data_IF_679665516118
#
_entry.id   IF_679665516118
#
_cell.length_a   1.000
_cell.length_b   1.000
_cell.length_c   1.000
_cell.angle_alpha   90.00
_cell.angle_beta   90.00
_cell.angle_gamma   90.00
#
_symmetry.space_group_name_H-M   'P 1'
#
loop_
_entity.id
_entity.type
_entity.pdbx_description
1 polymer ?
#
# COMPACT_ATOMS: atom_id res chain seq x y z
N UNK A 1 -43.96 8.53 68.13
CA UNK A 1 -43.71 10.04 67.56
C UNK A 1 -42.12 10.36 67.07
N UNK A 2 -40.99 9.59 67.81
CA UNK A 2 -39.42 9.58 67.27
C UNK A 2 -40.12 8.39 66.68
N UNK A 3 -40.00 7.46 66.31
CA UNK A 3 -39.78 6.42 64.86
C UNK A 3 -40.69 6.75 64.03
N UNK A 4 -41.49 7.72 63.68
CA UNK A 4 -42.28 8.85 62.97
C UNK A 4 -41.47 9.66 62.27
N UNK A 5 -41.08 10.39 63.05
CA UNK A 5 -39.95 11.22 62.34
C UNK A 5 -39.11 10.71 61.94
N UNK A 6 -37.81 9.47 62.30
CA UNK A 6 -37.52 9.09 61.76
C UNK A 6 -37.53 8.10 60.48
N UNK A 7 -38.78 7.06 60.32
CA UNK A 7 -39.46 7.13 59.04
C UNK A 7 -39.66 7.90 57.86
N UNK A 8 -40.05 9.11 58.46
CA UNK A 8 -40.04 10.68 57.17
C UNK A 8 -38.78 10.61 56.79
N UNK A 9 -38.09 10.90 57.46
CA UNK A 9 -36.70 11.20 57.37
C UNK A 9 -35.76 10.45 56.71
N UNK A 10 -36.22 8.75 56.74
CA UNK A 10 -35.50 7.46 55.88
C UNK A 10 -36.19 8.07 54.34
N UNK A 11 -37.55 8.13 54.41
CA UNK A 11 -38.57 8.28 53.37
C UNK A 11 -37.98 9.52 52.47
N UNK A 12 -38.00 10.65 52.93
CA UNK A 12 -37.14 11.89 52.41
C UNK A 12 -35.92 11.86 52.10
N UNK A 13 -35.09 11.26 52.57
CA UNK A 13 -33.46 10.76 51.82
C UNK A 13 -33.45 9.53 51.52
N UNK A 14 -34.35 8.35 50.82
CA UNK A 14 -34.91 7.60 50.11
C UNK A 14 -35.54 8.45 48.62
N UNK A 15 -35.99 9.40 49.10
CA UNK A 15 -36.43 10.34 47.63
C UNK A 15 -35.50 11.56 47.25
N UNK A 16 -34.64 11.64 47.80
CA UNK A 16 -33.51 12.57 47.19
C UNK A 16 -32.67 11.68 46.67
N UNK A 17 -32.21 10.67 47.30
CA UNK A 17 -31.35 9.73 46.33
C UNK A 17 -31.69 9.15 45.42
N UNK A 18 -33.27 8.73 45.10
CA UNK A 18 -33.93 8.49 44.24
C UNK A 18 -33.79 9.59 43.01
N UNK A 19 -33.73 11.15 43.54
CA UNK A 19 -33.99 11.70 42.57
C UNK A 19 -31.94 12.28 42.04
N UNK A 20 -31.48 12.26 43.12
CA UNK A 20 -30.21 12.49 42.66
C UNK A 20 -29.52 11.44 41.77
N UNK A 21 -29.63 10.27 41.59
CA UNK A 21 -29.31 9.09 41.08
C UNK A 21 -30.46 9.10 39.56
N UNK A 22 -30.93 10.05 39.54
CA UNK A 22 -31.87 10.18 38.25
C UNK A 22 -32.53 8.82 37.86
N UNK A 23 -32.83 7.98 38.82
CA UNK A 23 -33.43 6.54 38.66
C UNK A 23 -34.92 6.90 37.70
N UNK A 24 -35.56 8.08 37.47
CA UNK A 24 -36.58 7.74 36.71
C UNK A 24 -36.38 8.87 35.72
N UNK A 25 -34.80 10.08 35.42
CA UNK A 25 -35.35 11.10 34.65
C UNK A 25 -33.64 10.98 33.81
N UNK A 26 -32.92 9.55 34.10
CA UNK A 26 -31.37 9.93 33.60
C UNK A 26 -31.50 7.83 33.03
N UNK A 27 -32.16 7.52 33.04
CA UNK A 27 -32.67 6.07 32.04
C UNK A 27 -34.01 6.39 31.42
N UNK A 28 -34.69 6.99 31.00
CA UNK A 28 -35.78 7.45 29.55
C UNK A 28 -35.21 6.71 28.80
N UNK A 29 -33.89 6.80 28.70
CA UNK A 29 -33.58 6.35 27.00
C UNK A 29 -32.55 4.88 27.29
N UNK A 30 -33.20 3.93 28.05
CA UNK A 30 -32.56 2.40 28.40
C UNK A 30 -34.38 1.64 29.06
N UNK A 31 -34.32 0.76 27.77
CA UNK A 31 -35.17 -0.43 28.12
C UNK A 31 -34.75 -1.90 28.29
N UNK A 32 -34.98 -2.15 29.20
CA UNK A 32 -34.31 -4.03 29.27
C UNK A 32 -35.53 -4.67 28.96
N UNK A 33 -35.27 -5.48 27.76
CA UNK A 33 -36.37 -6.25 27.03
C UNK A 33 -36.05 -8.16 27.55
N UNK A 34 -36.38 -7.88 28.68
CA UNK A 34 -35.84 -9.42 29.71
C UNK A 34 -36.37 -10.90 28.48
N UNK A 35 -37.41 -10.80 28.04
CA UNK A 35 -37.88 -11.53 26.62
C UNK A 35 -37.09 -12.17 25.66
N UNK A 36 -35.97 -10.98 25.16
CA UNK A 36 -35.00 -11.37 24.10
C UNK A 36 -34.02 -10.77 24.33
N UNK A 37 -33.61 -10.50 25.69
CA UNK A 37 -32.23 -10.24 26.49
C UNK A 37 -31.38 -9.83 25.58
N UNK A 38 -32.29 -8.36 25.56
CA UNK A 38 -31.70 -7.35 24.72
C UNK A 38 -32.01 -5.91 25.61
N UNK A 39 -31.00 -5.08 25.91
CA UNK A 39 -30.62 -3.47 26.23
C UNK A 39 -31.24 -2.88 24.89
N UNK A 40 -32.44 -1.65 25.31
CA UNK A 40 -33.03 -1.26 24.02
C UNK A 40 -32.24 0.48 24.97
N UNK A 41 -31.78 1.25 23.70
CA UNK A 41 -31.35 2.84 23.98
C UNK A 41 -32.32 3.24 23.16
N UNK A 42 -32.99 4.28 24.23
CA UNK A 42 -34.49 5.55 23.08
C UNK A 42 -33.44 6.70 22.85
N UNK A 43 -33.09 7.58 21.53
CA UNK A 43 -32.83 8.94 21.86
C UNK A 43 -31.15 9.20 21.23
N UNK A 44 -30.18 10.33 21.86
CA UNK A 44 -29.17 10.39 22.27
C UNK A 44 -28.81 9.99 23.62
N UNK A 45 -27.81 9.07 23.39
CA UNK A 45 -27.48 8.60 24.87
C UNK A 45 -26.14 8.54 25.07
N UNK A 46 -25.29 9.08 26.00
CA UNK A 46 -24.00 9.74 26.16
C UNK A 46 -23.80 8.08 27.14
N UNK A 47 -22.75 7.67 26.51
CA UNK A 47 -22.16 6.25 26.69
C UNK A 47 -20.46 6.22 26.74
N UNK A 48 -19.69 6.67 28.07
CA UNK A 48 -18.29 6.86 27.55
C UNK A 48 -17.68 5.43 27.50
N UNK A 49 -18.64 4.34 27.85
CA UNK A 49 -17.59 3.27 27.78
C UNK A 49 -19.10 1.63 27.82
N UNK A 50 -18.55 1.47 26.56
CA UNK A 50 -19.82 0.24 26.51
C UNK A 50 -19.00 -1.06 26.29
N UNK A 51 -19.40 -1.95 27.42
CA UNK A 51 -19.17 -3.25 27.66
C UNK A 51 -19.88 -4.55 26.90
N UNK A 52 -19.78 -4.93 25.84
CA UNK A 52 -20.74 -5.94 25.19
C UNK A 52 -20.43 -7.04 24.77
N UNK A 53 -21.17 -8.11 25.59
CA UNK A 53 -19.98 -9.40 25.92
C UNK A 53 -20.57 -10.17 24.76
N UNK A 54 -21.67 -10.06 23.46
CA UNK A 54 -22.14 -10.97 22.72
C UNK A 54 -21.17 -9.75 21.33
N UNK A 55 -20.74 -8.97 21.51
CA UNK A 55 -20.30 -8.30 20.52
C UNK A 55 -21.08 -7.51 19.33
N UNK A 56 -22.44 -7.96 19.32
CA UNK A 56 -23.74 -7.27 18.74
C UNK A 56 -24.13 -5.71 18.61
N UNK A 57 -23.88 -4.71 18.21
CA UNK A 57 -24.38 -3.57 18.32
C UNK A 57 -25.02 -3.29 17.05
N UNK A 58 -26.60 -3.55 17.14
CA UNK A 58 -27.40 -3.97 15.68
C UNK A 58 -28.79 -2.26 15.92
N UNK A 59 -29.25 -2.25 14.91
CA UNK A 59 -29.90 -0.78 14.88
C UNK A 59 -31.12 -1.27 14.13
N UNK A 60 -32.69 -1.08 14.75
CA UNK A 60 -33.63 -1.56 13.87
C UNK A 60 -33.87 -1.27 12.26
N UNK A 61 -34.60 -2.13 11.79
CA UNK A 61 -34.50 -1.85 10.20
C UNK A 61 -34.72 -0.31 9.75
N UNK A 62 -34.46 0.05 8.92
CA UNK A 62 -34.16 1.76 8.50
C UNK A 62 -33.65 2.44 9.28
N UNK A 63 -33.29 2.53 10.47
CA UNK A 63 -32.86 3.19 11.83
C UNK A 63 -31.21 2.72 12.24
N UNK A 64 -30.43 3.65 11.49
CA UNK A 64 -29.09 3.66 11.54
C UNK A 64 -28.44 3.57 12.95
N UNK A 65 -27.52 3.06 13.29
CA UNK A 65 -26.88 3.05 14.72
C UNK A 65 -25.67 3.88 14.32
N UNK A 66 -26.17 5.43 15.06
CA UNK A 66 -25.07 6.89 14.73
C UNK A 66 -24.17 6.71 16.42
N UNK A 67 -23.02 6.36 15.95
CA UNK A 67 -22.33 6.30 17.08
C UNK A 67 -21.06 8.13 16.93
N UNK A 68 -21.20 8.98 17.94
CA UNK A 68 -20.29 10.23 17.42
C UNK A 68 -19.69 10.22 19.03
N UNK A 69 -18.65 10.82 18.15
CA UNK A 69 -17.14 11.29 18.95
C UNK A 69 -17.62 13.02 19.21
N UNK A 70 -17.98 13.67 20.41
CA UNK A 70 -18.07 15.08 20.47
C UNK A 70 -16.70 15.66 20.41
N UNK A 71 -15.91 16.18 19.36
CA UNK A 71 -14.48 16.44 19.35
C UNK A 71 -13.48 15.47 20.54
N UNK A 72 -14.14 14.46 19.97
CA UNK A 72 -13.72 12.75 21.12
C UNK A 72 -13.26 11.80 19.85
N UNK A 73 -12.31 10.82 20.17
CA UNK A 73 -12.25 9.70 18.83
C UNK A 73 -13.06 8.62 19.86
N UNK A 74 -13.89 7.48 18.68
CA UNK A 74 -14.58 6.58 18.90
C UNK A 74 -13.69 5.33 18.58
N UNK A 75 -13.89 4.57 19.71
CA UNK A 75 -13.44 3.44 19.52
C UNK A 75 -13.90 1.74 20.03
N UNK A 76 -13.54 1.26 18.61
CA UNK A 76 -14.19 -0.32 18.79
C UNK A 76 -13.51 -1.33 18.79
N UNK A 77 -13.11 -1.94 20.10
CA UNK A 77 -12.10 -2.84 20.85
C UNK A 77 -12.67 -4.31 20.94
N UNK A 78 -12.15 -5.15 19.87
CA UNK A 78 -12.28 -6.43 20.45
C UNK A 78 -11.90 -7.35 21.96
N UNK A 79 -12.35 -7.43 23.15
CA UNK A 79 -11.72 -8.00 23.83
C UNK A 79 -12.09 -9.55 24.29
N UNK A 80 -10.59 -10.31 24.87
CA UNK A 80 -10.55 -11.74 25.31
C UNK A 80 -11.80 -12.33 26.55
N UNK A 81 -11.74 -13.31 26.70
CA UNK A 81 -12.15 -13.32 27.92
C UNK A 81 -12.20 -13.05 28.91
N UNK A 82 -10.73 -12.99 29.53
CA UNK A 82 -9.97 -12.34 30.50
C UNK A 82 -9.55 -10.87 30.32
N UNK A 83 -10.58 -9.67 29.28
CA UNK A 83 -10.79 -8.69 29.44
C UNK A 83 -9.56 -7.91 28.78
N UNK A 84 -9.05 -8.57 28.22
CA UNK A 84 -7.83 -8.21 27.22
C UNK A 84 -8.09 -7.61 26.04
N UNK A 85 -7.06 -6.67 25.61
CA UNK A 85 -7.44 -5.94 23.72
C UNK A 85 -6.74 -7.26 23.17
N UNK A 86 -7.78 -7.50 22.08
CA UNK A 86 -7.11 -8.07 21.00
C UNK A 86 -6.40 -7.12 19.86
N UNK A 87 -5.97 -7.87 18.71
CA UNK A 87 -5.59 -7.02 17.72
C UNK A 87 -6.40 -6.47 16.90
N UNK A 88 -7.85 -7.19 16.58
CA UNK A 88 -8.87 -6.57 15.90
C UNK A 88 -9.36 -5.02 16.55
N UNK A 89 -9.15 -3.86 16.32
CA UNK A 89 -9.80 -2.92 16.34
C UNK A 89 -10.17 -1.59 15.16
N UNK A 90 -10.61 -1.01 15.34
CA UNK A 90 -11.59 -0.03 14.63
C UNK A 90 -11.11 1.22 15.61
N UNK A 91 -9.98 2.49 15.00
CA UNK A 91 -10.09 3.92 15.85
C UNK A 91 -11.12 4.80 14.75
N UNK A 92 -11.76 5.23 15.24
CA UNK A 92 -12.11 6.84 14.53
C UNK A 92 -12.38 8.11 15.01
N UNK A 93 -10.89 9.03 14.87
CA UNK A 93 -10.12 9.77 15.35
C UNK A 93 -10.74 10.79 14.30
N UNK A 94 -10.13 12.02 14.72
CA UNK A 94 -10.46 13.71 14.39
C UNK A 94 -10.05 13.56 12.74
N UNK A 95 -9.16 12.90 12.79
CA UNK A 95 -8.05 13.60 11.37
C UNK A 95 -7.74 11.84 10.74
N UNK A 96 -7.81 11.02 11.27
CA UNK A 96 -7.58 9.51 10.60
C UNK A 96 -8.60 8.11 11.50
N UNK A 97 -8.83 7.61 10.28
CA UNK A 97 -9.90 6.23 11.04
C UNK A 97 -8.54 5.28 10.92
N UNK A 98 -8.45 4.22 11.82
CA UNK A 98 -7.50 2.96 11.49
C UNK A 98 -8.58 2.11 11.83
N UNK A 99 -8.33 0.56 10.83
CA UNK A 99 -8.93 -0.16 11.21
C UNK A 99 -7.67 -1.68 11.34
N UNK A 100 -7.26 -2.56 12.28
CA UNK A 100 -5.95 -3.47 12.39
C UNK A 100 -6.80 -4.38 12.30
N UNK A 101 -6.17 -5.57 12.71
CA UNK A 101 -6.71 -6.73 12.95
C UNK A 101 -7.21 -7.17 12.38
N UNK A 102 -7.79 -7.32 10.95
CA UNK A 102 -8.59 -7.74 10.21
C UNK A 102 -8.12 -8.43 8.75
N UNK A 103 -9.02 -9.48 8.63
CA UNK A 103 -8.34 -9.93 7.10
C UNK A 103 -8.75 -9.25 5.64
N UNK A 104 -10.38 -8.86 6.39
CA UNK A 104 -11.06 -7.99 5.06
C UNK A 104 -11.91 -7.04 5.60
N UNK A 105 -11.95 -6.16 4.80
CA UNK A 105 -12.76 -4.82 5.02
C UNK A 105 -13.83 -4.25 4.01
N UNK A 106 -14.83 -4.62 4.67
CA UNK A 106 -15.63 -4.20 3.42
C UNK A 106 -16.81 -3.24 3.95
N UNK A 107 -17.17 -2.21 2.75
CA UNK A 107 -18.07 -1.23 2.79
C UNK A 107 -19.48 -1.36 1.73
N UNK A 108 -20.64 -1.78 2.52
CA UNK A 108 -21.81 -1.67 1.50
C UNK A 108 -22.74 -0.76 1.37
N UNK A 109 -23.34 -0.17 0.37
CA UNK A 109 -24.50 0.58 0.16
C UNK A 109 -25.56 -0.10 0.81
N UNK A 110 -26.30 1.05 2.06
CA UNK A 110 -27.08 0.40 2.83
C UNK A 110 -28.25 0.25 2.69
N UNK A 111 -28.51 0.94 1.21
CA UNK A 111 -29.96 1.04 -0.38
C UNK A 111 -29.92 -0.56 -1.03
N UNK A 112 -28.51 -0.30 -1.30
CA UNK A 112 -28.57 -2.00 -2.71
C UNK A 112 -27.67 -2.82 -1.89
N UNK A 113 -27.15 -3.11 -0.67
CA UNK A 113 -26.40 -4.22 -0.43
C UNK A 113 -25.30 -3.99 -0.81
N UNK A 114 -25.20 -3.63 -2.31
CA UNK A 114 -23.88 -3.71 -2.89
C UNK A 114 -22.44 -3.22 -2.24
N UNK A 115 -21.44 -3.56 -2.53
CA UNK A 115 -20.64 -3.30 -1.97
C UNK A 115 -19.76 -2.34 -2.47
N UNK A 116 -19.36 -1.21 -2.08
CA UNK A 116 -18.78 -0.33 -2.54
C UNK A 116 -17.59 -0.01 -2.45
N UNK A 117 -16.72 -0.86 -1.08
CA UNK A 117 -15.15 -0.58 -0.82
C UNK A 117 -15.18 -2.13 -0.75
N UNK A 118 -13.84 -2.94 -0.88
CA UNK A 118 -13.62 -3.83 -0.24
C UNK A 118 -12.34 -4.14 -0.40
N UNK A 119 -11.37 -4.55 0.65
CA UNK A 119 -10.04 -5.08 0.71
C UNK A 119 -9.78 -6.13 0.20
N UNK A 120 -10.85 -7.24 0.45
CA UNK A 120 -11.17 -8.61 -0.05
C UNK A 120 -10.83 -8.53 -1.91
N UNK A 121 -11.27 -7.87 -2.73
CA UNK A 121 -11.08 -7.98 -3.96
C UNK A 121 -10.13 -6.64 -4.79
N UNK A 122 -9.22 -7.52 -5.21
CA UNK A 122 -8.21 -6.88 -5.81
C UNK A 122 -8.43 -5.90 -7.22
N UNK A 123 -9.81 -6.45 -8.08
CA UNK A 123 -10.07 -5.63 -8.87
C UNK A 123 -10.75 -3.98 -8.74
N UNK A 124 -10.00 -3.35 -7.78
CA UNK A 124 -10.38 -1.87 -7.10
C UNK A 124 -10.11 -1.46 -8.43
N UNK A 125 -11.12 -0.45 -8.58
CA UNK A 125 -10.83 1.25 -9.33
C UNK A 125 -10.15 2.29 -8.44
N UNK A 126 -8.87 2.38 -9.06
CA UNK A 126 -8.22 3.17 -8.06
C UNK A 126 -9.14 4.98 -7.87
N UNK A 127 -9.24 5.26 -6.63
CA UNK A 127 -10.16 6.14 -6.48
C UNK A 127 -9.25 7.68 -6.56
N UNK A 128 -9.85 8.46 -7.11
CA UNK A 128 -9.45 9.90 -7.45
C UNK A 128 -8.57 10.35 -6.29
N UNK A 129 -7.25 10.75 -6.38
CA UNK A 129 -6.26 11.22 -6.09
C UNK A 129 -5.12 10.08 -4.97
N UNK A 130 -5.30 8.95 -5.22
CA UNK A 130 -4.20 7.99 -5.21
C UNK A 130 -2.67 8.44 -5.46
N UNK A 131 -1.71 8.86 -4.73
CA UNK A 131 -0.31 9.18 -4.78
C UNK A 131 0.59 7.96 -4.57
N UNK A 132 0.27 7.28 -3.93
CA UNK A 132 1.26 6.13 -4.04
C UNK A 132 0.97 4.92 -3.24
N UNK A 133 1.27 4.15 -4.60
CA UNK A 133 0.30 2.64 -4.65
C UNK A 133 1.70 1.26 -4.22
N UNK A 134 1.07 0.81 -3.25
CA UNK A 134 1.96 -0.09 -2.66
C UNK A 134 1.44 -1.56 -3.01
N UNK A 135 2.17 -2.25 -3.79
CA UNK A 135 1.12 -3.51 -4.38
C UNK A 135 2.20 -4.67 -4.58
N UNK A 136 1.86 -5.97 -4.50
CA UNK A 136 3.03 -7.42 -5.07
C UNK A 136 2.81 -7.53 -6.65
N UNK A 137 1.82 -7.16 -6.68
CA UNK A 137 1.34 -7.40 -8.62
C UNK A 137 0.13 -6.80 -9.09
N UNK A 138 0.05 -5.91 -10.24
CA UNK A 138 -0.76 -5.56 -10.85
C UNK A 138 -1.07 -5.67 -12.24
N UNK A 139 -2.43 -6.00 -12.66
CA UNK A 139 -2.40 -6.26 -14.01
C UNK A 139 -3.64 -4.84 -14.71
N UNK A 140 -2.95 -4.18 -15.48
CA UNK A 140 -3.77 -3.04 -16.27
C UNK A 140 -3.36 -2.81 -17.55
N UNK A 141 -3.93 -2.49 -18.49
CA UNK A 141 -3.25 -2.32 -19.60
C UNK A 141 -2.87 -0.95 -19.75
N UNK A 142 -2.63 -0.07 -18.69
CA UNK A 142 -1.81 1.04 -19.19
C UNK A 142 -1.40 1.35 -17.14
N UNK A 143 -0.45 2.23 -17.54
CA UNK A 143 0.68 2.81 -16.14
C UNK A 143 0.94 4.15 -16.94
N UNK A 144 0.04 5.52 -16.05
CA UNK A 144 0.84 6.49 -16.51
C UNK A 144 0.78 7.49 -15.61
N UNK A 145 1.57 8.52 -16.10
CA UNK A 145 1.84 9.60 -14.87
C UNK A 145 0.26 10.65 -15.36
N UNK A 146 0.24 11.86 -14.71
CA UNK A 146 -0.16 13.06 -14.87
C UNK A 146 0.69 13.73 -15.78
N UNK A 147 0.36 14.20 -16.61
CA UNK A 147 0.90 15.27 -17.78
C UNK A 147 1.92 15.55 -17.05
N UNK A 148 1.88 16.77 -16.01
CA UNK A 148 3.12 17.58 -15.63
C UNK A 148 3.68 16.77 -13.93
N UNK A 149 3.58 15.77 -14.12
CA UNK A 149 4.34 14.79 -13.06
C UNK A 149 5.14 13.14 -13.97
N UNK A 150 6.17 13.05 -13.04
CA UNK A 150 7.06 12.19 -13.22
C UNK A 150 5.91 10.65 -12.80
N UNK A 151 6.65 9.59 -13.57
CA UNK A 151 6.27 8.27 -13.07
C UNK A 151 7.28 7.77 -12.44
N UNK A 152 7.18 7.20 -10.93
CA UNK A 152 8.44 6.13 -10.27
C UNK A 152 8.20 4.79 -9.98
N UNK A 153 8.39 4.09 -10.72
CA UNK A 153 8.41 2.52 -10.53
C UNK A 153 9.50 2.17 -9.70
N UNK A 154 9.32 1.90 -8.38
CA UNK A 154 10.41 1.23 -7.44
C UNK A 154 9.85 -0.02 -7.02
N UNK A 155 11.07 -0.62 -6.46
CA UNK A 155 11.26 -2.18 -5.87
C UNK A 155 12.41 -2.39 -4.93
N UNK A 156 12.50 -3.13 -3.66
CA UNK A 156 13.12 -2.80 -2.94
C UNK A 156 14.24 -4.51 -3.51
N UNK A 157 13.38 -5.35 -4.44
CA UNK A 157 14.45 -6.51 -4.89
C UNK A 157 14.29 -6.89 -6.19
N UNK A 158 12.55 -6.96 -7.40
CA UNK A 158 13.43 -6.38 -8.46
C UNK A 158 11.83 -6.33 -9.22
N UNK A 159 11.96 -5.19 -10.31
CA UNK A 159 10.65 -4.99 -11.13
C UNK A 159 10.80 -5.94 -11.93
N UNK A 160 9.51 -6.11 -12.45
CA UNK A 160 8.99 -7.15 -13.63
C UNK A 160 7.80 -6.59 -14.99
N UNK A 161 8.35 -6.25 -15.98
CA UNK A 161 7.05 -5.78 -16.54
C UNK A 161 6.93 -6.81 -17.51
N UNK A 162 5.79 -6.89 -17.82
CA UNK A 162 5.55 -8.30 -18.71
C UNK A 162 3.94 -8.19 -19.50
N UNK A 163 4.01 -7.84 -20.84
CA UNK A 163 2.79 -7.91 -21.58
C UNK A 163 2.79 -9.17 -22.54
N UNK A 164 1.51 -9.21 -22.70
CA UNK A 164 0.95 -10.37 -23.39
C UNK A 164 1.05 -10.38 -25.17
N UNK A 165 1.23 -9.32 -25.54
CA UNK A 165 1.82 -8.53 -27.17
C UNK A 165 2.63 -7.96 -26.93
N UNK A 166 3.44 -7.79 -26.45
CA UNK A 166 4.67 -6.85 -25.93
C UNK A 166 4.59 -5.87 -25.04
N UNK A 167 5.89 -4.84 -25.12
CA UNK A 167 5.78 -3.54 -24.23
C UNK A 167 5.93 -2.26 -24.99
N UNK A 168 5.26 -1.65 -24.42
CA UNK A 168 6.08 -0.23 -25.25
C UNK A 168 5.65 0.89 -23.92
N UNK A 169 6.67 1.69 -23.82
CA UNK A 169 7.42 2.65 -22.95
C UNK A 169 7.58 3.73 -23.49
N UNK A 170 6.99 5.04 -22.98
CA UNK A 170 7.01 6.51 -23.84
C UNK A 170 7.37 7.29 -22.58
N UNK A 171 8.19 8.43 -22.89
CA UNK A 171 8.21 9.21 -22.02
C UNK A 171 8.89 10.68 -22.70
N UNK A 172 9.06 11.56 -22.05
CA UNK A 172 10.03 12.89 -22.48
C UNK A 172 11.63 12.59 -22.12
N UNK A 173 11.53 11.52 -20.63
CA UNK A 173 12.84 10.71 -20.51
C UNK A 173 12.52 9.62 -19.35
N UNK A 174 13.31 8.70 -19.94
CA UNK A 174 12.89 7.27 -19.59
C UNK A 174 14.59 6.68 -18.64
N UNK A 175 14.62 6.40 -17.18
CA UNK A 175 15.64 6.33 -16.73
C UNK A 175 15.11 4.76 -16.19
N UNK A 176 16.22 3.80 -16.71
CA UNK A 176 16.65 2.74 -15.70
C UNK A 176 17.72 2.34 -15.15
N UNK A 177 17.43 2.05 -13.78
CA UNK A 177 18.74 2.40 -12.73
C UNK A 177 18.06 0.89 -11.94
N UNK A 178 19.19 -0.37 -11.58
CA UNK A 178 19.29 -1.12 -10.98
C UNK A 178 20.70 -1.28 -10.00
N UNK A 179 20.44 -2.26 -9.05
CA UNK A 179 21.75 -2.44 -8.56
C UNK A 179 22.43 -3.37 -9.09
N UNK A 180 22.26 -4.53 -9.89
CA UNK A 180 22.78 -5.47 -10.67
C UNK A 180 22.87 -5.14 -12.35
N UNK A 181 21.34 -5.92 -12.44
CA UNK A 181 21.12 -6.30 -14.00
C UNK A 181 20.00 -5.64 -14.49
N UNK A 182 20.04 -5.09 -15.64
CA UNK A 182 18.75 -5.07 -16.70
C UNK A 182 18.95 -5.64 -17.72
N UNK A 183 17.45 -6.49 -17.83
CA UNK A 183 17.31 -7.79 -18.67
C UNK A 183 16.26 -6.89 -19.93
N UNK A 184 16.95 -6.96 -21.14
CA UNK A 184 15.85 -6.76 -22.13
C UNK A 184 15.79 -8.19 -22.82
N UNK A 185 14.55 -9.02 -22.78
CA UNK A 185 14.06 -9.72 -23.53
C UNK A 185 12.95 -9.56 -24.71
N UNK A 186 13.21 -9.82 -25.82
CA UNK A 186 11.97 -10.50 -26.92
C UNK A 186 12.20 -11.84 -27.17
N UNK A 187 10.69 -12.79 -26.93
CA UNK A 187 11.11 -13.78 -27.33
C UNK A 187 10.75 -14.60 -29.06
N UNK A 188 9.74 -13.53 -29.82
CA UNK A 188 9.08 -14.07 -30.90
C UNK A 188 9.41 -11.91 -31.56
N UNK A 189 10.03 -11.26 -31.21
CA UNK A 189 10.74 -10.10 -31.85
C UNK A 189 11.65 -9.75 -31.47
N UNK A 190 11.91 -7.94 -31.63
CA UNK A 190 12.97 -6.93 -31.34
C UNK A 190 12.49 -6.43 -30.37
N UNK A 191 13.90 -5.83 -29.68
CA UNK A 191 13.95 -4.94 -29.02
C UNK A 191 14.18 -3.61 -29.14
N UNK A 192 13.52 -2.69 -29.63
CA UNK A 192 13.85 -0.96 -29.99
C UNK A 192 14.24 -0.70 -28.78
N UNK A 193 14.88 0.53 -28.69
CA UNK A 193 15.14 1.40 -28.26
C UNK A 193 15.51 2.88 -29.15
N UNK A 194 14.73 3.93 -28.78
CA UNK A 194 14.77 5.00 -29.92
C UNK A 194 14.18 6.51 -28.83
N UNK A 195 15.39 6.98 -29.44
CA UNK A 195 15.25 8.61 -28.28
C UNK A 195 15.95 9.62 -29.38
N UNK A 196 14.89 10.45 -29.04
CA UNK A 196 15.23 11.68 -29.94
C UNK A 196 16.48 12.21 -30.32
N UNK A 197 17.05 12.30 -29.07
CA UNK A 197 18.37 12.76 -28.54
C UNK A 197 19.55 11.63 -28.52
N UNK A 198 18.77 10.62 -28.90
CA UNK A 198 20.09 9.33 -28.50
C UNK A 198 19.53 8.31 -27.22
N UNK A 199 20.34 7.70 -27.37
CA UNK A 199 20.49 6.36 -26.13
C UNK A 199 21.62 6.45 -25.18
N UNK A 200 21.72 7.12 -24.24
CA UNK A 200 23.00 6.97 -23.13
C UNK A 200 23.05 5.88 -22.27
N UNK A 201 23.73 5.20 -22.29
CA UNK A 201 24.45 3.77 -21.96
C UNK A 201 25.87 4.09 -20.79
N UNK A 202 25.48 4.46 -19.23
CA UNK A 202 26.61 4.36 -18.40
C UNK A 202 27.66 3.05 -18.88
N UNK A 203 28.89 3.91 -19.05
CA UNK A 203 29.79 3.08 -19.91
C UNK A 203 30.88 2.83 -19.51
N UNK A 204 31.00 3.37 -17.80
CA UNK A 204 31.86 2.68 -16.65
C UNK A 204 31.59 1.48 -16.15
N UNK A 205 30.18 1.15 -16.30
CA UNK A 205 30.10 -0.43 -15.85
C UNK A 205 30.14 -1.44 -17.20
N UNK A 206 30.44 -0.85 -17.88
CA UNK A 206 30.87 -1.93 -19.29
C UNK A 206 32.48 -2.15 -18.96
N UNK A 207 32.86 -3.55 -19.19
CA UNK A 207 33.95 -4.02 -19.13
C UNK A 207 35.17 -3.63 -20.61
N UNK A 208 36.62 -3.21 -19.74
CA UNK A 208 36.95 -2.98 -21.06
C UNK A 208 37.60 -4.25 -21.24
N UNK A 209 37.71 -4.95 -22.34
CA UNK A 209 38.60 -5.78 -23.22
C UNK A 209 39.92 -5.55 -23.42
N UNK A 210 40.99 -5.54 -23.22
CA UNK A 210 42.48 -5.12 -23.34
C UNK A 210 42.47 -6.20 -25.06
N UNK A 211 43.00 -6.35 -26.20
CA UNK A 211 43.58 -6.96 -27.01
C UNK A 211 45.45 -6.85 -26.89
N UNK A 212 45.89 -7.65 -27.53
CA UNK A 212 46.93 -7.58 -27.63
C UNK A 212 47.88 -6.19 -28.07
N UNK A 213 48.51 -5.57 -27.22
CA UNK A 213 48.95 -4.22 -27.23
C UNK A 213 48.13 -3.08 -26.75
N UNK A 214 47.06 -3.51 -26.77
CA UNK A 214 45.92 -2.43 -26.13
C UNK A 214 46.53 -1.64 -24.86
N UNK A 215 46.90 -0.33 -24.64
CA UNK A 215 47.10 0.54 -24.03
C UNK A 215 45.66 1.04 -22.92
N UNK A 216 45.25 1.02 -21.85
CA UNK A 216 43.95 0.82 -21.05
C UNK A 216 43.67 2.84 -20.80
N UNK A 217 44.72 3.39 -21.35
CA UNK A 217 44.56 4.93 -21.27
C UNK A 217 43.85 5.34 -22.96
N UNK A 218 43.10 4.61 -23.71
CA UNK A 218 42.57 5.31 -24.66
C UNK A 218 41.19 6.32 -24.84
N UNK A 219 41.49 7.51 -25.47
CA UNK A 219 40.33 8.69 -25.59
C UNK A 219 39.39 8.13 -26.11
N UNK A 220 39.35 7.14 -27.27
CA UNK A 220 38.25 6.24 -28.11
C UNK A 220 38.17 4.31 -27.39
N UNK A 221 36.94 3.97 -27.80
CA UNK A 221 36.59 3.01 -27.27
C UNK A 221 35.84 2.73 -28.43
N UNK A 222 35.97 1.16 -28.94
CA UNK A 222 34.88 0.75 -29.76
C UNK A 222 33.80 -0.13 -28.76
N UNK A 223 32.50 -0.24 -28.74
CA UNK A 223 31.71 -1.27 -28.03
C UNK A 223 31.07 -2.49 -28.83
N UNK A 224 31.55 -3.43 -28.11
CA UNK A 224 31.48 -4.56 -29.06
C UNK A 224 30.55 -5.84 -27.82
N UNK A 225 29.66 -6.40 -28.74
CA UNK A 225 28.75 -7.45 -28.45
C UNK A 225 29.20 -8.86 -28.42
N UNK A 226 28.83 -9.72 -27.53
CA UNK A 226 29.05 -10.89 -27.05
C UNK A 226 28.11 -11.84 -28.40
N UNK A 227 28.37 -12.19 -28.31
CA UNK A 227 27.06 -13.25 -29.24
C UNK A 227 27.23 -14.97 -28.86
N UNK A 228 26.03 -15.79 -28.49
CA UNK A 228 25.07 -15.32 -28.39
C UNK A 228 24.57 -14.64 -27.14
N UNK A 229 25.20 -14.15 -26.16
CA UNK A 229 24.40 -13.59 -24.93
C UNK A 229 24.15 -12.14 -24.43
N UNK A 230 24.59 -11.39 -25.60
CA UNK A 230 24.42 -10.17 -25.89
C UNK A 230 25.09 -9.29 -24.32
N UNK A 231 26.16 -9.62 -23.93
CA UNK A 231 26.83 -9.03 -23.41
C UNK A 231 27.65 -7.67 -23.80
N UNK A 232 28.14 -6.75 -23.74
CA UNK A 232 28.82 -5.35 -24.17
C UNK A 232 30.15 -5.43 -23.62
N UNK A 233 31.03 -4.81 -24.39
CA UNK A 233 32.69 -4.93 -23.75
C UNK A 233 32.78 -3.75 -24.28
N UNK A 234 34.28 -3.16 -24.36
CA UNK A 234 34.49 -2.14 -24.60
C UNK A 234 36.26 -2.36 -25.00
N UNK A 235 36.54 -1.71 -26.12
CA UNK A 235 38.06 -2.02 -26.86
C UNK A 235 38.78 -1.23 -27.06
N UNK A 236 39.72 -0.49 -26.63
CA UNK A 236 40.39 0.72 -26.63
C UNK A 236 41.02 0.96 -28.18
N UNK A 237 40.75 2.12 -28.86
CA UNK A 237 41.18 2.06 -29.91
C UNK A 237 42.78 2.88 -29.91
N UNK A 238 43.89 2.22 -30.40
CA UNK A 238 45.03 3.11 -30.00
C UNK A 238 45.60 4.57 -30.88
N UNK A 239 45.66 5.33 -30.28
CA UNK A 239 46.13 6.51 -30.70
C UNK A 239 47.25 6.88 -31.78
N UNK A 240 47.52 6.00 -32.35
CA UNK A 240 48.90 6.04 -32.82
C UNK A 240 48.87 5.91 -34.60
N UNK A 241 48.85 6.90 -35.03
CA UNK A 241 48.70 6.92 -36.52
C UNK A 241 48.96 5.59 -37.79
N UNK A 242 48.52 4.69 -37.25
CA UNK A 242 48.88 3.61 -38.49
C UNK A 242 47.77 2.64 -38.13
N UNK A 243 46.53 2.77 -39.87
CA UNK A 243 46.12 1.80 -39.50
C UNK A 243 45.42 0.74 -38.98
N UNK A 244 46.00 0.39 -37.59
CA UNK A 244 45.22 -0.64 -36.83
C UNK A 244 44.40 -1.01 -36.08
N UNK A 245 43.31 -1.15 -37.14
CA UNK A 245 41.61 -1.79 -36.81
C UNK A 245 41.80 -2.77 -35.54
N UNK A 246 41.58 -2.29 -34.51
CA UNK A 246 41.41 -3.38 -33.58
C UNK A 246 39.90 -3.71 -33.69
N UNK A 247 39.47 -4.66 -34.16
CA UNK A 247 38.33 -5.58 -34.38
C UNK A 247 37.84 -6.04 -33.21
N UNK A 248 36.17 -6.19 -32.78
CA UNK A 248 35.93 -6.57 -31.52
C UNK A 248 36.30 -8.52 -31.63
N UNK A 249 37.11 -8.73 -32.62
CA UNK A 249 37.30 -10.15 -32.60
C UNK A 249 39.01 -9.97 -32.19
N UNK A 250 39.71 -9.02 -32.21
CA UNK A 250 41.00 -8.87 -31.56
C UNK A 250 41.31 -9.02 -30.13
N UNK A 251 39.78 -9.22 -28.93
CA UNK A 251 40.15 -9.54 -27.96
C UNK A 251 41.11 -10.28 -27.40
N UNK A 252 41.48 -10.71 -26.04
CA UNK A 252 41.99 -11.42 -25.42
C UNK A 252 41.02 -12.80 -24.87
N UNK A 253 40.37 -13.70 -25.46
CA UNK A 253 39.27 -14.60 -24.73
C UNK A 253 39.72 -15.55 -23.77
N UNK A 254 40.99 -15.68 -23.04
CA UNK A 254 41.44 -16.10 -22.47
C UNK A 254 40.31 -16.31 -20.64
N UNK A 255 40.65 -17.61 -20.46
CA UNK A 255 39.34 -17.98 -19.29
C UNK A 255 39.11 -16.57 -18.29
N UNK A 256 40.30 -16.20 -17.79
CA UNK A 256 40.52 -15.18 -17.07
C UNK A 256 39.86 -13.54 -17.24
N UNK A 257 40.35 -13.52 -18.66
CA UNK A 257 39.99 -11.63 -19.12
C UNK A 257 38.82 -12.07 -20.22
N UNK A 258 38.17 -13.61 -20.47
CA UNK A 258 36.94 -13.31 -21.27
C UNK A 258 35.97 -12.12 -20.78
N UNK A 259 35.56 -11.14 -21.84
CA UNK A 259 34.49 -10.46 -21.62
C UNK A 259 32.96 -11.03 -21.71
N UNK A 260 33.18 -12.38 -22.54
CA UNK A 260 31.97 -12.79 -23.07
C UNK A 260 31.29 -13.87 -22.23
N UNK A 261 32.23 -14.70 -21.60
CA UNK A 261 31.68 -15.27 -20.17
C UNK A 261 31.48 -14.92 -18.65
#
# INVERSE_FOLDING_TARGET
MLLFFLALGNLLLTFIILGVLRLGQGMESLELVPEKSLIMFYGNTDLDRIYKRDGKLEGFSECPVEMIGDNGSVYINLVDKEGRLTEPRININLSITTVTGVHSFDVRDPLTGQSVFSTGFPNFGLPRGVKKLDIRMAQTQRITSPVNASLFLRSDTYTRLRGTEGTRMEGREIVWSADQDIYLKSVNGSVILSGHEGISVDIKSIPIALGDGGNPASVQYKVCVCMPEGKLFRVPVPSGGNNMHVGCHNVNLSSQTNPCM
#
